data_IF_424234143451
#
_entry.id   IF_424234143451
#
_cell.length_a   1.000
_cell.length_b   1.000
_cell.length_c   1.000
_cell.angle_alpha   90.00
_cell.angle_beta   90.00
_cell.angle_gamma   90.00
#
_symmetry.space_group_name_H-M   'P 1'
#
loop_
_entity.id
_entity.type
_entity.pdbx_description
1 polymer ?
#
# COMPACT_ATOMS: atom_id res chain seq x y z
N UNK A 1 8.97 8.89 22.05
CA UNK A 1 10.42 8.42 21.96
C UNK A 1 11.09 9.11 21.39
N UNK A 2 12.33 9.93 21.80
CA UNK A 2 12.78 10.79 21.01
C UNK A 2 13.47 10.51 19.64
N UNK A 3 13.47 11.35 18.82
CA UNK A 3 14.56 11.22 17.16
C UNK A 3 13.59 9.88 16.40
N UNK A 4 12.64 9.39 16.72
CA UNK A 4 11.68 8.43 15.87
C UNK A 4 10.63 8.90 14.74
N UNK A 5 10.53 8.87 14.36
CA UNK A 5 9.40 9.35 12.97
C UNK A 5 8.36 8.38 12.19
N UNK A 6 7.33 8.45 12.63
CA UNK A 6 6.11 7.78 11.67
C UNK A 6 6.06 8.18 10.01
N UNK A 7 6.08 7.15 9.33
CA UNK A 7 5.76 7.63 8.10
C UNK A 7 4.67 6.40 7.09
N UNK A 8 3.60 7.14 7.04
CA UNK A 8 2.45 6.39 6.70
C UNK A 8 2.73 5.91 5.68
N UNK A 9 2.44 4.73 5.27
CA UNK A 9 2.43 4.03 3.99
C UNK A 9 1.11 2.80 4.31
N UNK A 10 0.11 2.51 3.32
CA UNK A 10 -0.96 1.99 3.58
C UNK A 10 -0.77 1.14 1.90
N UNK A 11 -1.49 -0.64 2.38
CA UNK A 11 -1.88 -1.42 0.68
C UNK A 11 -3.37 -0.61 0.57
N UNK A 12 -3.14 -0.81 -0.31
CA UNK A 12 -5.11 -0.53 -1.24
C UNK A 12 -5.09 -1.66 -1.99
N UNK A 13 -6.43 -2.61 -1.91
CA UNK A 13 -6.53 -3.76 -2.26
C UNK A 13 -8.02 -3.02 -3.26
N UNK A 14 -7.53 -4.03 -4.18
CA UNK A 14 -9.14 -4.89 -5.28
C UNK A 14 -9.85 -5.57 -4.53
N UNK A 15 -11.24 -5.59 -4.32
CA UNK A 15 -12.13 -6.90 -3.89
C UNK A 15 -13.31 -6.98 -4.66
N UNK A 16 -13.81 -8.40 -5.09
CA UNK A 16 -14.10 -8.84 -5.93
C UNK A 16 -15.19 -9.59 -4.64
N UNK A 17 -16.77 -9.86 -4.49
CA UNK A 17 -17.27 -10.68 -4.23
C UNK A 17 -18.08 -11.81 -5.03
N UNK A 18 -17.13 -11.46 -6.66
CA UNK A 18 -18.47 -12.38 -7.50
C UNK A 18 -18.11 -13.47 -7.11
N UNK A 19 -19.09 -14.79 -7.18
CA UNK A 19 -18.75 -16.30 -6.42
C UNK A 19 -18.31 -16.97 -7.62
N UNK A 20 -18.78 -17.05 -8.70
CA UNK A 20 -18.05 -17.44 -9.65
C UNK A 20 -16.45 -17.55 -9.83
N UNK A 21 -16.25 -15.93 -9.71
CA UNK A 21 -14.38 -16.32 -9.70
C UNK A 21 -13.74 -16.87 -8.36
N UNK A 22 -14.24 -16.13 -7.06
CA UNK A 22 -14.27 -16.86 -5.98
C UNK A 22 -14.02 -18.55 -6.13
N UNK A 23 -14.74 -19.01 -6.20
CA UNK A 23 -14.62 -20.74 -6.77
C UNK A 23 -13.73 -21.02 -7.74
N UNK A 24 -13.82 -20.40 -8.48
CA UNK A 24 -12.52 -20.52 -9.47
C UNK A 24 -11.01 -20.13 -9.02
N UNK A 25 -10.95 -19.42 -8.05
CA UNK A 25 -9.47 -18.85 -7.52
C UNK A 25 -9.29 -19.35 -5.88
N UNK A 26 -8.81 -20.52 -5.71
CA UNK A 26 -8.57 -21.12 -4.33
C UNK A 26 -7.29 -20.76 -3.71
N UNK A 27 -6.44 -20.58 -4.75
CA UNK A 27 -4.85 -20.55 -4.07
C UNK A 27 -4.57 -19.02 -4.19
N UNK A 28 -3.35 -18.55 -3.08
CA UNK A 28 -2.81 -17.54 -3.20
C UNK A 28 -1.47 -17.48 -4.30
N UNK A 29 -1.40 -16.79 -5.12
CA UNK A 29 -0.52 -16.39 -6.54
C UNK A 29 -0.48 -14.93 -6.17
N UNK A 30 0.84 -14.76 -6.21
CA UNK A 30 2.10 -13.95 -6.24
C UNK A 30 2.33 -12.79 -7.64
N UNK A 31 1.90 -12.16 -7.82
CA UNK A 31 3.12 -11.34 -8.71
C UNK A 31 4.52 -12.03 -9.04
N UNK A 32 5.70 -11.48 -10.17
CA UNK A 32 6.64 -11.66 -10.49
C UNK A 32 7.42 -10.17 -9.86
N UNK A 33 8.17 -9.95 -8.77
CA UNK A 33 8.79 -8.85 -8.40
C UNK A 33 9.56 -8.31 -10.29
N UNK A 34 9.70 -6.87 -9.96
CA UNK A 34 10.91 -6.83 -10.99
C UNK A 34 12.26 -6.29 -9.96
N UNK A 35 13.40 -6.72 -10.41
CA UNK A 35 14.48 -6.70 -9.83
C UNK A 35 14.30 -5.03 -9.33
N UNK A 36 14.90 -4.71 -8.03
CA UNK A 36 15.04 -3.89 -7.51
C UNK A 36 13.69 -3.20 -6.91
N UNK A 37 12.49 -3.82 -7.18
CA UNK A 37 11.32 -3.30 -6.70
C UNK A 37 11.07 -2.87 -5.70
N UNK A 38 10.80 -2.38 -4.90
CA UNK A 38 10.01 -2.53 -3.23
C UNK A 38 9.31 -3.35 -2.94
N UNK A 39 9.60 -4.07 -1.72
CA UNK A 39 9.24 -5.60 -1.02
C UNK A 39 7.61 -5.19 -1.27
N UNK A 40 6.85 -4.15 -0.88
CA UNK A 40 5.41 -3.44 -1.41
C UNK A 40 4.88 -3.75 -2.79
N UNK A 41 5.66 -3.52 -3.49
CA UNK A 41 5.57 -3.62 -5.07
C UNK A 41 4.79 -4.63 -5.99
N UNK A 42 5.08 -5.96 -5.08
CA UNK A 42 4.45 -6.87 -5.58
C UNK A 42 2.91 -7.71 -5.43
N UNK A 43 1.59 -7.09 -5.85
CA UNK A 43 0.72 -7.64 -5.92
C UNK A 43 0.24 -9.23 -6.07
N UNK A 44 -0.42 -9.73 -5.22
CA UNK A 44 -1.26 -10.82 -5.15
C UNK A 44 -2.37 -11.13 -5.12
N UNK A 45 -2.85 -11.92 -5.68
CA UNK A 45 -4.42 -12.58 -5.62
C UNK A 45 -4.71 -13.64 -4.85
N UNK A 46 -5.38 -13.62 -4.34
CA UNK A 46 -5.83 -14.03 -2.57
C UNK A 46 -7.33 -14.51 -2.45
N UNK A 47 -7.86 -15.24 -1.84
CA UNK A 47 -9.38 -15.38 -1.78
C UNK A 47 -9.13 -15.59 -0.09
N UNK A 48 -10.13 -14.70 0.83
CA UNK A 48 -9.87 -14.54 1.98
C UNK A 48 -11.89 -14.37 2.96
N UNK A 49 -11.60 -14.77 4.11
CA UNK A 49 -12.71 -14.63 4.36
C UNK A 49 -12.69 -13.41 5.43
N UNK A 50 -13.33 -12.44 5.27
CA UNK A 50 -13.41 -11.35 6.21
C UNK A 50 -14.79 -10.78 6.70
N UNK A 51 -14.98 -11.16 8.18
CA UNK A 51 -16.53 -10.65 8.19
C UNK A 51 -17.34 -12.02 8.40
N UNK A 52 -16.87 -13.08 8.10
CA UNK A 52 -17.82 -14.45 7.18
C UNK A 52 -18.09 -14.07 5.54
N UNK A 53 -17.60 -13.54 5.16
CA UNK A 53 -17.88 -13.51 3.63
C UNK A 53 -16.53 -13.52 2.86
N UNK A 54 -16.45 -14.43 2.13
CA UNK A 54 -15.52 -14.73 1.42
C UNK A 54 -14.89 -13.48 0.47
N UNK A 55 -13.89 -13.32 -0.34
CA UNK A 55 -13.56 -12.20 -0.85
C UNK A 55 -12.64 -12.77 -1.36
N UNK A 56 -12.63 -12.34 -3.32
CA UNK A 56 -11.32 -12.06 -3.63
C UNK A 56 -10.83 -10.84 -3.45
N UNK A 57 -9.20 -10.64 -3.30
CA UNK A 57 -8.86 -9.80 -3.35
C UNK A 57 -7.35 -9.57 -4.09
N UNK A 58 -6.82 -8.40 -4.75
CA UNK A 58 -5.90 -8.74 -5.80
C UNK A 58 -5.44 -7.31 -5.13
N UNK A 59 -3.79 -7.57 -4.63
CA UNK A 59 -3.30 -6.03 -4.10
C UNK A 59 -1.81 -6.48 -3.40
N UNK A 60 -1.53 -5.98 -2.20
CA UNK A 60 -1.53 -4.85 -1.87
C UNK A 60 -0.80 -3.74 -3.14
N UNK A 61 -1.63 -2.62 -3.42
CA UNK A 61 -0.51 -1.63 -3.76
C UNK A 61 -0.60 -0.12 -2.72
N UNK A 62 0.79 0.13 -3.49
CA UNK A 62 1.42 1.31 -2.38
C UNK A 62 -0.03 2.41 -2.00
N UNK A 63 -0.30 2.85 -0.67
CA UNK A 63 -0.60 4.29 -1.03
C UNK A 63 -0.49 4.91 0.33
N UNK A 64 -0.40 6.25 0.35
CA UNK A 64 0.48 7.09 1.38
C UNK A 64 -0.49 8.04 1.37
N UNK A 65 -1.02 8.55 2.62
CA UNK A 65 -1.62 9.34 3.24
C UNK A 65 -1.01 10.14 4.79
N UNK A 66 -1.07 11.34 4.95
CA UNK A 66 -0.20 12.42 6.09
C UNK A 66 -1.06 12.32 7.46
N UNK A 67 -2.66 11.23 7.35
CA UNK A 67 -3.16 10.62 8.42
C UNK A 67 -2.40 9.56 8.87
N UNK A 68 -2.38 9.31 10.38
CA UNK A 68 -1.95 8.04 10.70
C UNK A 68 -3.17 6.95 11.44
N UNK A 69 -4.27 7.56 11.49
CA UNK A 69 -5.34 7.04 11.52
C UNK A 69 -6.94 7.11 10.08
N UNK A 70 -7.75 5.53 9.85
CA UNK A 70 -8.56 6.19 9.16
C UNK A 70 -9.66 7.47 9.23
N UNK A 71 -9.45 8.05 11.15
CA UNK A 71 -10.30 8.49 11.19
C UNK A 71 -9.59 9.86 12.16
N UNK A 72 -8.37 10.05 11.28
CA UNK A 72 -7.64 10.80 11.98
C UNK A 72 -7.29 12.23 11.12
N UNK A 73 -6.47 13.12 11.45
CA UNK A 73 -6.43 14.38 10.58
C UNK A 73 -5.15 14.10 9.68
N UNK A 74 -5.62 14.86 8.87
CA UNK A 74 -4.31 15.33 7.72
C UNK A 74 -3.32 15.89 7.89
N UNK A 75 -3.56 16.75 9.04
CA UNK A 75 -2.62 17.33 9.45
C UNK A 75 -1.32 16.44 11.04
N UNK A 76 -2.03 15.30 10.74
CA UNK A 76 -1.50 14.10 11.83
C UNK A 76 0.28 14.52 11.60
N UNK A 77 0.79 13.98 10.15
CA UNK A 77 2.01 14.08 10.03
C UNK A 77 2.86 15.35 10.65
N UNK A 78 2.36 16.13 10.00
CA UNK A 78 2.92 17.69 9.90
C UNK A 78 2.86 17.73 11.78
N UNK A 79 1.91 17.65 12.71
CA UNK A 79 2.18 17.94 13.84
C UNK A 79 2.88 16.76 14.43
N UNK A 80 3.32 15.85 13.69
CA UNK A 80 4.67 14.78 14.76
C UNK A 80 6.15 15.35 14.05
N UNK A 81 6.12 16.13 13.52
CA UNK A 81 7.12 16.71 13.01
C UNK A 81 8.14 17.41 14.15
N UNK A 82 8.91 16.99 14.97
CA UNK A 82 9.80 17.67 15.53
C UNK A 82 11.26 18.02 15.64
N UNK A 83 11.85 19.29 15.97
CA UNK A 83 13.37 19.12 16.19
C UNK A 83 14.23 17.66 15.98
N UNK A 84 13.74 16.72 16.82
CA UNK A 84 14.72 15.91 17.55
C UNK A 84 14.33 15.08 16.42
N UNK A 85 13.14 15.02 15.42
CA UNK A 85 13.07 13.79 14.75
C UNK A 85 12.87 13.97 13.21
N UNK A 86 13.07 15.43 13.02
CA UNK A 86 13.14 15.66 11.21
C UNK A 86 14.30 15.13 10.36
N UNK A 87 15.54 14.95 11.08
CA UNK A 87 16.82 13.94 10.29
C UNK A 87 16.37 12.85 9.56
N UNK A 88 15.58 12.28 10.62
CA UNK A 88 14.79 11.15 10.28
C UNK A 88 13.74 10.73 9.32
N UNK A 89 13.07 11.90 9.35
CA UNK A 89 11.99 12.06 8.20
C UNK A 89 13.03 11.79 6.46
N UNK A 90 13.86 13.37 6.87
CA UNK A 90 14.45 13.67 5.73
C UNK A 90 15.51 12.03 5.21
N UNK A 91 16.06 11.20 6.43
CA UNK A 91 16.72 10.43 6.23
C UNK A 91 15.91 9.74 5.35
N UNK A 92 15.00 9.19 5.92
CA UNK A 92 14.11 8.12 4.90
C UNK A 92 13.38 8.80 3.45
N UNK A 93 12.99 9.84 3.12
CA UNK A 93 13.21 10.51 1.81
C UNK A 93 13.97 10.15 1.10
N UNK A 94 15.43 10.82 1.32
CA UNK A 94 16.53 10.44 0.78
C UNK A 94 17.18 9.06 0.40
N UNK A 95 17.59 8.28 1.44
CA UNK A 95 17.71 6.83 1.50
C UNK A 95 16.98 6.13 0.57
N UNK A 96 15.49 6.15 1.21
CA UNK A 96 14.46 5.39 -0.11
C UNK A 96 14.07 5.86 -1.10
N UNK A 97 14.82 7.04 -1.85
CA UNK A 97 14.28 7.43 -2.73
C UNK A 97 13.26 6.81 -3.77
N UNK A 98 13.86 5.38 -4.34
CA UNK A 98 13.13 4.40 -4.81
C UNK A 98 11.77 4.40 -4.07
N UNK A 99 11.63 3.90 -2.87
CA UNK A 99 10.34 3.83 -2.10
C UNK A 99 9.37 4.79 -2.05
N UNK A 100 10.05 6.02 -2.07
CA UNK A 100 9.26 7.45 -2.38
C UNK A 100 8.52 7.36 -3.56
N UNK A 101 9.69 7.53 -5.07
CA UNK A 101 9.27 7.40 -6.11
C UNK A 101 7.91 7.01 -6.34
N UNK A 102 8.21 5.28 -6.10
CA UNK A 102 7.14 4.37 -6.28
C UNK A 102 5.65 4.53 -5.27
N UNK A 103 5.72 5.37 -4.32
CA UNK A 103 4.75 5.40 -3.21
C UNK A 103 4.29 6.88 -4.62
N UNK A 104 4.66 8.05 -4.93
CA UNK A 104 4.04 8.85 -5.47
C UNK A 104 3.70 8.17 -6.67
N UNK A 105 4.36 7.75 -7.61
CA UNK A 105 3.66 7.00 -8.80
C UNK A 105 2.14 6.78 -8.49
N UNK A 106 2.48 5.69 -7.65
CA UNK A 106 1.30 4.96 -7.03
C UNK A 106 0.23 5.84 -6.37
N UNK A 107 0.30 6.16 -5.73
CA UNK A 107 -0.89 7.54 -5.56
C UNK A 107 -1.44 8.06 -6.36
N UNK A 108 -0.78 8.40 -7.63
CA UNK A 108 -1.29 8.74 -8.87
C UNK A 108 -2.15 8.46 -9.44
N UNK A 109 -2.28 6.66 -9.55
CA UNK A 109 -3.15 5.78 -10.33
C UNK A 109 -4.72 5.63 -9.34
N UNK A 110 -5.04 5.79 -10.89
CA UNK A 110 -6.58 5.75 -10.83
C UNK A 110 -7.59 4.04 -10.25
N UNK A 111 -8.66 3.80 -10.01
CA UNK A 111 -9.28 2.61 -10.13
C UNK A 111 -9.19 1.56 -11.41
N UNK A 112 -8.96 2.54 -12.93
CA UNK A 112 -8.86 1.88 -14.31
C UNK A 112 -7.61 1.30 -14.18
N UNK A 113 -6.44 2.41 -14.07
CA UNK A 113 -5.17 1.84 -13.91
C UNK A 113 -4.82 0.61 -13.05
N UNK A 114 -5.26 0.84 -11.85
CA UNK A 114 -5.23 -0.65 -11.48
C UNK A 114 -5.70 -1.76 -11.65
N UNK A 115 -7.19 -1.69 -12.37
CA UNK A 115 -7.51 -2.67 -12.59
C UNK A 115 -6.73 -3.42 -14.51
N UNK A 116 -5.94 -2.50 -15.07
CA UNK A 116 -5.67 -2.72 -16.12
C UNK A 116 -4.41 -4.22 -15.83
N UNK A 117 -3.36 -3.43 -14.48
CA UNK A 117 -2.38 -4.14 -13.87
C UNK A 117 -2.76 -5.65 -13.68
N UNK A 118 -4.15 -5.87 -13.33
CA UNK A 118 -4.76 -7.16 -12.81
C UNK A 118 -4.60 -8.19 -14.14
N UNK A 119 -5.01 -7.66 -15.39
CA UNK A 119 -5.00 -7.60 -16.72
C UNK A 119 -3.87 -8.50 -17.53
N UNK A 120 -2.38 -7.62 -16.89
CA UNK A 120 -1.24 -8.30 -17.76
C UNK A 120 -0.55 -9.55 -16.32
#
# INVERSE_FOLDING_TARGET
VAGYAGFPVSGLWLRSKNPELIEQHQAKVYGKAAVGAPPMSVPHLDTRVIDGEKGLLFGPYGGWSPKFLKKGSYLDLFKSIRPDNITSYLGVAVQEFGLTKYLVDEVRKNFSDRVETLRE
#
